data_IF_450843529959
#
_entry.id   IF_450843529959
#
_cell.length_a   1.000
_cell.length_b   1.000
_cell.length_c   1.000
_cell.angle_alpha   90.00
_cell.angle_beta   90.00
_cell.angle_gamma   90.00
#
_symmetry.space_group_name_H-M   'P 1'
#
loop_
_entity.id
_entity.type
_entity.pdbx_description
1 polymer ?
#
# COMPACT_ATOMS: atom_id res chain seq x y z
N UNK A 1 14.36 10.67 -3.62
CA UNK A 1 15.13 10.43 -4.84
C UNK A 1 14.78 8.23 -4.85
N UNK A 2 14.42 8.55 -6.09
CA UNK A 2 13.73 6.88 -5.87
C UNK A 2 14.34 5.93 -7.44
N UNK A 3 14.45 4.72 -7.21
CA UNK A 3 14.39 4.25 -8.55
C UNK A 3 13.04 3.41 -8.47
N UNK A 4 12.37 3.36 -10.13
CA UNK A 4 11.91 2.30 -10.16
C UNK A 4 11.97 1.40 -11.14
N UNK A 5 11.20 0.14 -10.58
CA UNK A 5 10.90 -1.35 -11.51
C UNK A 5 9.48 -1.13 -12.10
N UNK A 6 9.33 -1.85 -13.37
CA UNK A 6 8.34 -2.13 -13.77
C UNK A 6 7.67 -3.43 -13.39
N UNK A 7 6.09 -3.26 -12.85
CA UNK A 7 5.72 -4.61 -12.23
C UNK A 7 4.77 -4.85 -13.15
N UNK A 8 4.34 -4.64 -14.36
CA UNK A 8 3.06 -5.14 -15.68
C UNK A 8 3.07 -5.91 -15.80
N UNK A 9 4.11 -6.45 -16.37
CA UNK A 9 4.48 -7.85 -17.22
C UNK A 9 5.40 -8.40 -16.32
N UNK A 10 5.15 -8.54 -14.68
CA UNK A 10 5.86 -9.53 -13.59
C UNK A 10 4.43 -10.65 -13.87
N UNK A 11 5.32 -11.59 -13.42
CA UNK A 11 4.25 -12.77 -12.78
C UNK A 11 4.42 -12.74 -11.64
N UNK A 12 2.87 -13.60 -10.57
CA UNK A 12 2.72 -13.23 -9.11
C UNK A 12 3.88 -13.39 -8.62
N UNK A 13 4.63 -14.99 -8.88
CA UNK A 13 6.60 -14.97 -7.98
C UNK A 13 7.33 -14.05 -8.09
N UNK A 14 7.31 -13.67 -9.56
CA UNK A 14 8.36 -12.51 -9.74
C UNK A 14 8.06 -10.88 -8.38
N UNK A 15 7.01 -10.61 -9.02
CA UNK A 15 6.15 -9.75 -7.80
C UNK A 15 6.62 -10.11 -6.28
N UNK A 16 6.24 -11.13 -5.83
CA UNK A 16 6.28 -11.80 -4.31
C UNK A 16 7.84 -11.42 -3.83
N UNK A 17 8.93 -12.12 -5.26
CA UNK A 17 9.78 -12.26 -4.85
C UNK A 17 10.82 -10.38 -4.65
N UNK A 18 10.23 -9.72 -5.51
CA UNK A 18 10.56 -8.32 -5.44
C UNK A 18 10.21 -7.67 -4.07
N UNK A 19 9.02 -7.88 -3.67
CA UNK A 19 8.45 -7.47 -2.37
C UNK A 19 9.11 -7.88 -1.15
N UNK A 20 9.85 -9.13 -1.68
CA UNK A 20 11.01 -9.79 -0.80
C UNK A 20 12.33 -8.70 -0.28
N UNK A 21 12.63 -8.25 -1.43
CA UNK A 21 13.82 -7.61 -0.93
C UNK A 21 13.56 -6.25 -0.42
N UNK A 22 12.82 -5.79 0.21
CA UNK A 22 12.44 -4.80 0.89
C UNK A 22 11.24 -4.56 1.82
N UNK A 23 11.31 -3.34 3.06
CA UNK A 23 10.12 -3.24 3.58
C UNK A 23 9.20 -2.33 2.99
N UNK A 24 7.66 -2.67 2.74
CA UNK A 24 6.79 -2.17 2.35
C UNK A 24 6.06 -1.35 3.15
N UNK A 25 5.30 0.06 2.10
CA UNK A 25 4.59 0.30 3.43
C UNK A 25 3.24 -0.59 4.53
N UNK A 26 2.88 -1.55 4.16
CA UNK A 26 1.92 -2.23 4.26
C UNK A 26 3.02 -2.99 6.05
N UNK A 27 3.90 -3.59 6.03
CA UNK A 27 4.83 -3.98 6.68
C UNK A 27 5.21 -2.91 7.72
N UNK A 28 5.52 -2.23 7.00
CA UNK A 28 5.47 -0.74 8.31
C UNK A 28 5.17 -0.37 9.37
N UNK A 29 3.78 -0.71 9.39
CA UNK A 29 2.96 -0.85 10.67
C UNK A 29 2.61 -1.79 11.33
N UNK A 30 3.28 -3.20 10.70
CA UNK A 30 3.28 -4.07 11.52
C UNK A 30 4.79 -4.33 12.22
N UNK A 31 5.54 -3.61 11.96
CA UNK A 31 6.98 -3.29 12.26
C UNK A 31 7.12 -2.66 13.62
N UNK A 32 5.99 -1.78 13.49
CA UNK A 32 6.09 -0.44 14.28
C UNK A 32 4.79 -1.02 15.30
N UNK A 33 4.61 -2.54 15.16
CA UNK A 33 3.42 -2.81 16.71
C UNK A 33 1.93 -2.45 16.32
N UNK A 34 1.98 -1.71 15.51
CA UNK A 34 0.77 -1.04 15.42
C UNK A 34 -0.40 -1.73 14.21
N UNK A 35 -0.20 -2.70 13.64
CA UNK A 35 -1.22 -3.39 12.65
C UNK A 35 -2.05 -4.84 13.50
N UNK A 36 -3.22 -4.34 13.18
CA UNK A 36 -3.93 -5.68 14.45
C UNK A 36 -3.83 -7.32 13.83
N UNK A 37 -3.02 -7.31 12.16
CA UNK A 37 -3.72 -8.65 11.60
C UNK A 37 -2.17 -9.29 11.27
N UNK A 38 -0.62 -8.79 11.74
CA UNK A 38 0.15 -8.88 11.46
C UNK A 38 1.15 -8.22 12.42
N UNK A 39 2.19 -9.09 12.68
CA UNK A 39 3.24 -8.81 13.46
C UNK A 39 4.72 -8.40 12.97
N UNK A 40 5.58 -7.85 14.04
CA UNK A 40 7.14 -7.81 13.69
C UNK A 40 7.47 -9.21 13.08
N UNK A 41 7.46 -10.31 13.78
CA UNK A 41 8.35 -11.62 13.99
C UNK A 41 7.10 -12.47 12.67
N UNK A 42 5.91 -11.68 12.00
CA UNK A 42 5.54 -12.01 10.75
C UNK A 42 6.16 -11.82 9.65
N UNK A 43 6.36 -10.18 9.88
CA UNK A 43 7.44 -9.64 8.92
C UNK A 43 8.76 -10.35 8.74
N UNK A 44 9.35 -10.15 9.84
CA UNK A 44 10.89 -11.00 9.69
C UNK A 44 11.00 -12.35 8.87
N UNK A 45 9.82 -12.98 9.47
CA UNK A 45 10.04 -14.34 8.68
C UNK A 45 9.67 -14.45 7.32
N UNK A 46 8.58 -13.12 6.64
CA UNK A 46 8.25 -13.34 5.20
C UNK A 46 9.47 -13.00 4.50
N UNK A 47 10.18 -12.24 5.12
CA UNK A 47 11.49 -11.41 4.28
C UNK A 47 12.67 -12.53 4.55
N UNK A 48 13.18 -13.37 5.80
CA UNK A 48 13.91 -14.08 5.43
C UNK A 48 13.90 -15.36 4.70
N UNK A 49 12.54 -15.81 5.37
CA UNK A 49 12.57 -17.18 4.57
C UNK A 49 12.64 -17.23 3.20
N UNK A 50 13.41 -17.99 2.36
CA UNK A 50 13.38 -18.24 1.23
C UNK A 50 11.72 -19.02 0.29
N UNK A 51 10.93 -19.48 1.21
CA UNK A 51 9.57 -19.86 0.48
C UNK A 51 8.74 -18.42 0.53
N UNK A 52 8.22 -18.28 -0.69
CA UNK A 52 7.50 -17.14 -1.00
C UNK A 52 5.78 -17.75 -0.15
N UNK A 53 5.49 -17.25 0.72
CA UNK A 53 4.12 -17.09 1.16
C UNK A 53 3.10 -16.41 0.53
N UNK A 54 2.06 -16.99 -0.26
CA UNK A 54 1.26 -16.52 -0.84
C UNK A 54 0.23 -15.68 0.42
N UNK A 55 -0.26 -14.54 0.30
CA UNK A 55 -1.18 -14.19 1.23
C UNK A 55 -2.34 -14.25 0.45
N UNK A 56 -2.91 -15.41 0.93
CA UNK A 56 -4.68 -15.95 0.41
C UNK A 56 -5.25 -15.51 1.13
N UNK A 57 -6.82 -15.30 0.99
CA UNK A 57 -7.72 -15.10 1.70
C UNK A 57 -9.04 -13.90 0.78
N UNK A 58 -10.01 -14.01 1.01
CA UNK A 58 -11.23 -13.38 0.64
C UNK A 58 -11.22 -11.77 0.70
N UNK A 59 -10.66 -11.57 2.05
CA UNK A 59 -10.72 -10.29 1.60
C UNK A 59 -9.26 -9.36 0.93
N UNK A 60 -8.52 -10.16 0.84
CA UNK A 60 -7.39 -9.98 0.14
C UNK A 60 -8.14 -9.56 -1.57
N UNK A 61 -8.11 -10.37 -1.85
CA UNK A 61 -9.08 -10.71 -2.98
C UNK A 61 -10.30 -10.33 -3.52
N UNK A 62 -10.78 -9.41 -2.50
CA UNK A 62 -12.05 -8.59 -2.82
C UNK A 62 -10.91 -7.12 -3.06
N UNK A 63 -10.17 -6.86 -2.10
CA UNK A 63 -9.17 -5.58 -1.91
C UNK A 63 -9.13 -5.50 -3.48
N UNK A 64 -8.31 -6.52 -4.23
CA UNK A 64 -7.86 -5.93 -5.62
C UNK A 64 -9.22 -6.25 -6.76
N UNK A 65 -9.71 -7.00 -6.54
CA UNK A 65 -11.14 -6.30 -6.98
C UNK A 65 -11.83 -5.29 -7.01
N UNK A 66 -11.75 -4.51 -6.03
CA UNK A 66 -12.52 -3.09 -6.01
C UNK A 66 -11.46 -2.12 -5.60
N UNK A 67 -10.28 -2.38 -5.83
CA UNK A 67 -9.50 -0.77 -5.88
C UNK A 67 -9.64 -0.06 -7.06
N UNK A 68 -10.10 -0.64 -8.14
CA UNK A 68 -10.83 0.49 -9.13
C UNK A 68 -11.82 1.09 -9.07
N UNK A 69 -12.93 0.64 -7.99
CA UNK A 69 -14.35 0.92 -7.53
C UNK A 69 -13.77 2.04 -6.37
N UNK A 70 -12.91 2.16 -5.91
CA UNK A 70 -12.59 3.15 -4.75
C UNK A 70 -11.85 4.27 -5.13
N UNK A 71 -11.22 3.77 -5.86
CA UNK A 71 -10.34 4.75 -6.88
C UNK A 71 -11.29 5.70 -7.82
N UNK A 72 -12.48 5.27 -8.45
CA UNK A 72 -13.85 5.45 -9.16
C UNK A 72 -14.18 6.15 -8.15
N UNK A 73 -14.68 5.95 -6.93
CA UNK A 73 -15.50 6.89 -5.52
C UNK A 73 -14.76 8.02 -5.57
N UNK A 74 -13.44 7.51 -5.26
CA UNK A 74 -12.44 9.19 -4.95
C UNK A 74 -11.98 10.10 -5.66
N UNK A 75 -12.10 9.85 -6.72
CA UNK A 75 -12.48 10.96 -8.10
C UNK A 75 -14.00 11.77 -8.55
N UNK A 76 -15.10 10.80 -8.09
CA UNK A 76 -16.34 11.51 -8.13
C UNK A 76 -16.50 12.26 -6.55
N UNK A 77 -16.31 11.68 -5.64
CA UNK A 77 -15.93 13.00 -4.26
C UNK A 77 -15.16 14.08 -4.20
N UNK A 78 -14.28 13.71 -4.99
CA UNK A 78 -12.94 15.01 -4.80
C UNK A 78 -13.03 15.66 -6.40
N UNK A 79 -13.03 15.09 -7.26
CA UNK A 79 -13.09 15.91 -8.35
C UNK A 79 -11.70 15.77 -8.94
N UNK A 80 -10.75 15.34 -7.90
CA UNK A 80 -9.24 15.05 -8.87
C UNK A 80 -9.44 13.26 -10.12
N UNK A 81 -8.60 13.70 -10.56
CA UNK A 81 -8.46 12.35 -11.45
C UNK A 81 -7.24 11.62 -11.36
N UNK A 82 -6.96 10.04 -11.19
CA UNK A 82 -5.92 9.49 -10.56
C UNK A 82 -5.78 8.77 -11.76
N UNK A 83 -4.65 7.81 -12.28
CA UNK A 83 -3.71 6.62 -12.74
C UNK A 83 -3.04 6.00 -12.04
N UNK A 84 -3.31 4.25 -12.05
CA UNK A 84 -2.39 3.04 -11.95
C UNK A 84 -1.02 3.55 -12.30
N UNK A 85 -0.21 2.91 -11.38
CA UNK A 85 0.65 3.04 -10.76
C UNK A 85 1.74 1.19 -10.93
N UNK A 86 1.96 0.99 -12.11
CA UNK A 86 2.53 -0.25 -12.71
C UNK A 86 4.06 -0.13 -12.32
N UNK A 87 4.21 0.42 -11.62
CA UNK A 87 5.67 0.34 -10.93
C UNK A 87 5.85 -0.09 -9.14
N UNK A 88 7.46 -0.80 -9.25
CA UNK A 88 7.55 -0.55 -7.90
C UNK A 88 8.59 0.47 -7.89
N UNK A 89 8.46 1.26 -6.41
CA UNK A 89 9.62 2.42 -6.05
C UNK A 89 10.54 1.89 -4.98
N UNK A 90 11.93 2.32 -5.17
CA UNK A 90 12.40 2.01 -3.86
C UNK A 90 13.47 2.99 -3.75
N UNK A 91 13.63 3.61 -2.46
CA UNK A 91 14.28 4.67 -1.92
C UNK A 91 15.87 4.92 -2.20
N UNK A 92 16.25 5.94 -2.69
CA UNK A 92 17.91 5.79 -3.03
C UNK A 92 18.48 6.22 -1.96
N UNK A 93 17.93 6.80 -1.13
CA UNK A 93 18.51 7.38 0.32
C UNK A 93 18.05 5.95 1.77
N UNK A 94 17.24 5.13 1.41
CA UNK A 94 17.28 4.11 2.46
C UNK A 94 16.67 2.68 1.45
N UNK A 95 17.85 2.07 0.57
CA UNK A 95 17.23 0.88 -0.48
C UNK A 95 16.30 0.01 0.37
N UNK A 96 16.35 -0.52 1.83
CA UNK A 96 15.55 -1.21 2.72
C UNK A 96 14.11 -0.83 2.08
N UNK A 97 13.80 0.51 1.60
CA UNK A 97 12.41 0.57 1.94
C UNK A 97 11.91 0.92 0.22
N UNK A 98 10.95 0.35 0.05
CA UNK A 98 9.87 -0.13 -1.05
C UNK A 98 8.63 0.40 -0.88
N UNK A 99 7.92 0.77 -2.03
CA UNK A 99 6.21 0.81 -2.12
C UNK A 99 6.15 0.69 -3.82
N UNK A 100 4.52 0.09 -3.32
CA UNK A 100 3.77 -0.36 -4.24
C UNK A 100 2.67 -0.18 -4.11
N UNK A 101 2.39 0.83 -5.10
CA UNK A 101 1.44 1.98 -4.53
C UNK A 101 0.20 1.61 -5.72
N UNK A 102 -0.85 2.32 -5.47
CA UNK A 102 -1.75 1.61 -6.27
C UNK A 102 -2.22 3.06 -7.20
N UNK A 103 -2.43 4.20 -6.84
CA UNK A 103 -2.42 5.04 -7.85
C UNK A 103 -1.61 6.84 -7.12
N UNK A 104 -1.36 7.28 -8.19
CA UNK A 104 -0.82 8.41 -8.12
C UNK A 104 -1.78 9.23 -8.80
N UNK A 105 -2.01 10.64 -8.06
CA UNK A 105 -3.29 11.57 -8.36
C UNK A 105 -2.69 12.51 -9.50
N UNK A 106 -3.17 12.85 -10.56
CA UNK A 106 -2.58 13.70 -11.68
C UNK A 106 -3.00 15.05 -11.33
N UNK A 107 -1.52 15.73 -11.88
CA UNK A 107 -1.61 17.04 -11.61
C UNK A 107 -1.67 17.92 -10.28
N UNK A 108 -1.20 16.81 -9.36
CA UNK A 108 -0.80 17.35 -8.01
C UNK A 108 -0.01 16.40 -7.19
N UNK A 109 0.95 16.93 -6.11
CA UNK A 109 2.28 15.99 -5.45
C UNK A 109 1.34 14.73 -4.87
N UNK A 110 0.69 14.37 -5.15
CA UNK A 110 0.01 12.77 -3.93
C UNK A 110 -0.21 11.67 -4.80
N UNK A 111 0.07 10.86 -4.23
CA UNK A 111 -0.31 9.25 -4.32
C UNK A 111 -1.96 8.81 -3.52
N UNK A 112 -2.58 8.18 -4.16
CA UNK A 112 -3.44 7.40 -3.30
C UNK A 112 -3.58 5.99 -2.96
N UNK A 113 -3.87 6.18 -1.90
CA UNK A 113 -4.00 4.52 -1.32
C UNK A 113 -5.60 3.82 -1.02
N UNK A 114 -5.91 2.57 -2.16
CA UNK A 114 -7.47 2.45 -1.99
C UNK A 114 -7.58 1.21 -1.06
N UNK A 115 -8.55 1.42 0.17
CA UNK A 115 -9.27 -0.29 0.94
C UNK A 115 -10.33 -0.18 0.68
N UNK A 116 -10.65 -1.50 0.98
CA UNK A 116 -12.21 -1.87 0.93
C UNK A 116 -12.22 -2.26 3.02
N UNK A 117 -13.62 -1.94 3.26
CA UNK A 117 -13.29 -1.92 4.49
C UNK A 117 -14.58 -2.89 5.03
N UNK A 118 -14.55 -3.44 5.53
CA UNK A 118 -15.84 -4.36 5.84
C UNK A 118 -16.33 -3.22 6.81
N UNK A 119 -17.96 -3.65 6.87
CA UNK A 119 -19.53 -2.58 7.23
C UNK A 119 -19.15 -2.61 8.79
N UNK A 120 -18.54 -3.87 9.59
CA UNK A 120 -18.53 -4.03 10.58
C UNK A 120 -17.24 -2.61 11.44
N UNK A 121 -16.17 -2.43 10.62
CA UNK A 121 -15.15 -1.61 10.48
C UNK A 121 -15.67 0.01 10.26
N UNK A 122 -16.65 0.02 10.20
CA UNK A 122 -17.41 1.79 9.63
C UNK A 122 -16.98 2.52 11.00
N UNK A 123 -17.24 2.23 12.33
CA UNK A 123 -17.27 2.61 13.22
C UNK A 123 -15.54 3.21 13.89
N UNK A 124 -14.47 2.33 13.04
CA UNK A 124 -13.11 2.46 13.43
C UNK A 124 -12.49 4.16 12.29
N UNK A 125 -13.66 4.54 11.39
CA UNK A 125 -13.42 5.53 10.50
C UNK A 125 -14.64 6.62 10.59
N UNK A 126 -15.20 6.79 12.57
CA UNK A 126 -16.12 7.85 12.66
C UNK A 126 -15.68 8.67 12.97
N UNK A 127 -15.65 9.80 12.73
CA UNK A 127 -15.26 11.60 13.37
C UNK A 127 -13.84 11.87 13.51
N UNK A 128 -13.27 11.17 11.93
CA UNK A 128 -12.07 11.02 11.41
C UNK A 128 -11.13 10.88 11.77
N UNK A 129 -11.14 9.68 12.94
CA UNK A 129 -9.92 8.51 13.12
C UNK A 129 -9.76 7.52 12.22
N UNK A 130 -8.70 7.01 12.22
CA UNK A 130 -7.76 6.36 10.83
C UNK A 130 -7.19 5.28 11.84
N UNK A 131 -7.40 3.84 10.98
CA UNK A 131 -6.82 3.13 12.28
C UNK A 131 -4.53 3.84 11.21
N UNK A 132 -4.01 3.59 12.85
CA UNK A 132 -2.65 4.07 12.55
C UNK A 132 -1.83 3.28 11.60
N UNK A 133 -2.02 1.99 11.27
CA UNK A 133 -1.24 1.06 10.17
C UNK A 133 -1.24 1.01 8.83
N UNK A 134 -2.57 2.56 8.59
CA UNK A 134 -2.54 3.12 7.22
C UNK A 134 -2.05 3.85 6.95
N UNK A 135 -2.36 4.96 8.10
CA UNK A 135 -1.69 6.24 8.24
C UNK A 135 0.27 5.93 7.93
N UNK A 136 0.78 5.00 8.90
CA UNK A 136 1.93 4.74 8.54
C UNK A 136 2.48 4.28 7.03
N UNK A 137 1.44 3.09 5.89
CA UNK A 137 1.20 2.57 5.22
C UNK A 137 1.50 4.31 4.24
N UNK A 138 1.19 5.37 4.47
CA UNK A 138 0.58 6.44 3.86
C UNK A 138 1.75 6.95 3.80
N UNK A 139 2.25 7.22 5.06
CA UNK A 139 3.59 8.26 5.29
C UNK A 139 5.00 7.10 4.87
N UNK A 140 5.21 6.00 4.62
CA UNK A 140 6.15 4.98 4.21
C UNK A 140 6.23 5.32 2.44
N UNK A 141 4.76 5.50 2.22
CA UNK A 141 5.26 5.11 0.29
C UNK A 141 5.54 7.49 0.11
N UNK A 142 4.93 8.18 1.09
CA UNK A 142 5.20 9.41 0.77
C UNK A 142 6.97 9.81 1.13
N UNK A 143 7.74 8.95 2.09
CA UNK A 143 9.37 8.87 2.26
C UNK A 143 9.73 8.21 0.96
N UNK A 144 9.17 6.95 0.72
CA UNK A 144 10.31 6.24 -0.55
C UNK A 144 9.69 7.40 -1.89
N UNK A 145 8.59 8.16 -1.95
CA UNK A 145 8.56 8.89 -3.34
C UNK A 145 8.57 10.20 -3.12
N UNK A 146 9.03 11.14 -2.53
CA UNK A 146 8.95 12.23 -1.98
C UNK A 146 7.93 12.88 -1.99
N UNK A 147 6.77 12.42 -2.21
CA UNK A 147 5.41 13.10 -2.15
C UNK A 147 4.80 13.82 -1.12
N UNK A 148 4.50 15.09 -1.40
CA UNK A 148 3.93 15.75 -0.08
C UNK A 148 2.33 15.39 0.57
N UNK A 149 1.83 14.66 -0.05
CA UNK A 149 0.38 14.24 0.48
C UNK A 149 0.05 13.04 -0.08
N UNK A 150 -0.26 11.80 0.64
CA UNK A 150 -0.93 10.76 0.28
C UNK A 150 -2.60 10.44 0.87
N UNK A 151 -3.46 10.14 -0.61
CA UNK A 151 -4.62 10.33 0.29
C UNK A 151 -4.91 8.70 0.50
N UNK A 152 -5.88 8.78 1.26
CA UNK A 152 -6.56 7.04 2.16
C UNK A 152 -7.80 7.53 1.93
N UNK A 153 -8.68 6.55 0.42
CA UNK A 153 -9.99 6.08 0.06
C UNK A 153 -10.61 5.04 0.94
N UNK A 154 -11.74 5.00 1.38
CA UNK A 154 -11.73 3.58 1.76
C UNK A 154 -13.58 3.56 1.37
N UNK A 155 -13.96 2.26 1.15
CA UNK A 155 -15.56 2.04 1.07
C UNK A 155 -15.61 0.84 1.81
#
# INVERSE_FOLDING_TARGET
>A
MYTKTAVGNLSREEWLQLRKTGIGGSDAGAICGLNPYSSPMKVYQDKVCGVLQEQEGESIRQGHDLEDYVAQRFMEETGLKVRRSNYMYRSRENPFMIADIDRLVIGVDAGLECKTASAYNANKWKDGEMPLHYILQCVHYMAVTGKRTWYLAVV
#
